data_IF_332547218429
#
_entry.id   IF_332547218429
#
_cell.length_a   1.000
_cell.length_b   1.000
_cell.length_c   1.000
_cell.angle_alpha   90.00
_cell.angle_beta   90.00
_cell.angle_gamma   90.00
#
_symmetry.space_group_name_H-M   'P 1'
#
loop_
_entity.id
_entity.type
_entity.pdbx_description
1 polymer ?
#
# COMPACT_ATOMS: atom_id res chain seq x y z
N UNK A 1 30.91 -12.68 41.75
CA UNK A 1 29.86 -13.20 42.86
C UNK A 1 29.37 -12.77 43.46
N UNK A 2 28.00 -11.62 42.95
CA UNK A 2 27.57 -10.81 43.59
C UNK A 2 26.15 -10.44 43.59
N UNK A 3 25.55 -11.44 43.80
CA UNK A 3 23.97 -11.82 43.41
C UNK A 3 23.28 -10.47 43.80
N UNK A 4 22.92 -9.44 42.47
CA UNK A 4 21.48 -8.87 42.83
C UNK A 4 20.00 -9.25 43.00
N UNK A 5 19.56 -8.91 43.89
CA UNK A 5 18.00 -9.20 44.11
C UNK A 5 17.12 -8.24 43.34
N UNK A 6 16.55 -8.05 42.21
CA UNK A 6 15.26 -7.35 42.25
C UNK A 6 14.07 -8.14 41.96
N UNK A 7 13.17 -7.86 42.79
CA UNK A 7 11.43 -7.96 42.54
C UNK A 7 10.81 -6.67 42.98
N UNK A 8 9.54 -6.60 42.86
CA UNK A 8 8.83 -7.16 41.05
C UNK A 8 8.15 -5.64 41.17
N UNK A 9 7.56 -5.19 39.42
CA UNK A 9 6.43 -3.99 39.29
C UNK A 9 5.55 -4.56 39.13
N UNK A 10 4.71 -4.59 39.32
CA UNK A 10 3.33 -5.26 39.55
C UNK A 10 2.60 -3.75 38.86
N UNK A 11 1.89 -3.81 37.19
CA UNK A 11 1.27 -3.35 36.51
C UNK A 11 -0.30 -3.45 36.26
N UNK A 12 -1.14 -2.93 36.80
CA UNK A 12 -2.52 -3.50 36.53
C UNK A 12 -2.95 -3.78 34.67
N UNK A 13 -3.35 -5.07 34.74
CA UNK A 13 -4.02 -5.70 33.81
C UNK A 13 -5.44 -4.84 33.75
N UNK A 14 -5.98 -4.06 32.17
CA UNK A 14 -7.46 -3.71 32.52
C UNK A 14 -7.54 -4.08 30.99
N UNK A 15 -7.66 -5.37 30.91
CA UNK A 15 -9.30 -5.98 29.96
C UNK A 15 -10.55 -4.89 29.68
N UNK A 16 -10.62 -4.16 29.30
CA UNK A 16 -11.43 -3.89 28.79
C UNK A 16 -12.75 -4.13 27.54
N UNK A 17 -12.80 -5.88 27.93
CA UNK A 17 -13.63 -6.28 26.73
C UNK A 17 -15.65 -5.52 26.72
N UNK A 18 -15.69 -4.77 25.45
CA UNK A 18 -16.75 -4.59 25.15
C UNK A 18 -17.49 -5.51 24.41
N UNK A 19 -17.98 -6.25 24.02
CA UNK A 19 -18.79 -7.39 23.32
C UNK A 19 -20.22 -6.56 23.07
N UNK A 20 -20.24 -5.85 21.94
CA UNK A 20 -21.47 -5.49 21.67
C UNK A 20 -22.41 -6.38 20.50
N UNK A 21 -23.39 -6.88 20.69
CA UNK A 21 -23.99 -8.32 19.70
C UNK A 21 -25.02 -7.31 19.09
N UNK A 22 -25.13 -7.23 17.77
CA UNK A 22 -26.65 -6.43 16.96
C UNK A 22 -26.65 -7.23 15.78
N UNK A 23 -27.54 -7.97 16.02
CA UNK A 23 -28.25 -9.03 14.90
C UNK A 23 -29.00 -8.44 14.03
N UNK A 24 -28.75 -9.05 12.70
CA UNK A 24 -30.28 -9.08 12.28
C UNK A 24 -30.47 -7.73 10.58
N UNK A 25 -30.44 -8.82 10.15
CA UNK A 25 -30.87 -7.69 8.40
C UNK A 25 -30.96 -8.33 6.97
N UNK A 26 -31.49 -8.82 6.72
CA UNK A 26 -32.15 -9.90 5.30
C UNK A 26 -31.53 -9.46 4.26
N UNK A 27 -31.22 -10.30 3.41
CA UNK A 27 -31.05 -10.13 1.97
C UNK A 27 -32.19 -9.49 0.86
N UNK A 28 -31.58 -9.26 -0.36
CA UNK A 28 -32.00 -9.22 -1.58
C UNK A 28 -31.01 -9.39 -2.87
N UNK A 29 -30.79 -10.88 -2.99
CA UNK A 29 -29.98 -10.90 -4.35
C UNK A 29 -30.88 -10.66 -5.65
N UNK A 30 -30.22 -10.80 -6.62
CA UNK A 30 -30.51 -10.97 -8.30
C UNK A 30 -28.99 -10.11 -9.17
N UNK A 31 -28.43 -10.82 -10.11
CA UNK A 31 -28.31 -11.52 -11.44
C UNK A 31 -28.46 -10.49 -12.04
N UNK A 32 -27.82 -10.11 -12.95
CA UNK A 32 -27.22 -11.06 -14.41
C UNK A 32 -26.43 -10.43 -15.32
N UNK A 33 -25.59 -10.97 -16.19
CA UNK A 33 -24.72 -10.50 -17.30
C UNK A 33 -24.15 -8.98 -18.03
N UNK A 34 -22.63 -9.34 -18.68
CA UNK A 34 -22.74 -10.16 -19.22
C UNK A 34 -22.52 -9.77 -20.65
N UNK A 35 -21.83 -9.06 -21.19
CA UNK A 35 -20.35 -9.13 -22.27
C UNK A 35 -20.78 -10.13 -23.63
N UNK A 36 -20.66 -9.91 -24.53
CA UNK A 36 -19.51 -9.05 -25.10
C UNK A 36 -20.14 -8.99 -26.83
N UNK A 37 -19.65 -8.21 -27.64
CA UNK A 37 -19.67 -8.01 -29.15
C UNK A 37 -18.53 -8.11 -29.93
N UNK A 38 -18.14 -9.24 -30.48
CA UNK A 38 -17.40 -9.35 -31.75
C UNK A 38 -15.68 -9.31 -31.45
N UNK A 39 -15.02 -10.16 -31.27
CA UNK A 39 -13.92 -10.53 -31.87
C UNK A 39 -13.84 -10.68 -33.46
N UNK A 40 -13.13 -9.56 -33.78
CA UNK A 40 -13.01 -9.84 -35.28
C UNK A 40 -11.13 -9.11 -35.32
N UNK A 41 -10.29 -10.15 -35.12
CA UNK A 41 -8.93 -10.72 -36.69
C UNK A 41 -8.49 -9.75 -36.90
N UNK A 42 -7.06 -10.27 -35.61
CA UNK A 42 -6.13 -9.97 -36.93
C UNK A 42 -5.61 -9.47 -37.93
N UNK A 43 -4.85 -8.34 -38.28
CA UNK A 43 -4.08 -8.14 -38.57
C UNK A 43 -2.92 -6.59 -38.75
N UNK A 44 -1.83 -7.37 -39.15
CA UNK A 44 -0.47 -6.56 -38.58
C UNK A 44 -0.94 -5.51 -39.65
N UNK A 45 -0.50 -4.32 -39.11
CA UNK A 45 0.31 -3.24 -40.18
C UNK A 45 1.27 -2.49 -39.22
N UNK A 46 2.41 -3.24 -39.35
CA UNK A 46 3.46 -2.17 -39.35
C UNK A 46 3.32 -1.18 -40.36
N UNK A 47 3.91 0.26 -39.83
CA UNK A 47 3.99 1.38 -40.99
C UNK A 47 3.89 2.82 -39.83
N UNK A 48 4.45 3.18 -40.35
CA UNK A 48 5.07 5.13 -39.86
C UNK A 48 4.77 5.60 -39.26
N UNK A 49 6.30 6.16 -38.02
CA UNK A 49 6.73 7.59 -37.97
C UNK A 49 5.79 9.08 -38.02
N UNK A 50 5.72 9.43 -36.41
CA UNK A 50 5.56 10.76 -36.48
C UNK A 50 5.82 10.78 -34.70
N UNK A 51 6.25 11.18 -34.38
CA UNK A 51 6.91 13.06 -34.34
C UNK A 51 6.33 13.68 -33.93
N UNK A 52 6.49 14.54 -32.74
CA UNK A 52 5.56 15.00 -31.99
C UNK A 52 4.24 14.28 -30.99
N UNK A 53 4.29 14.67 -29.16
CA UNK A 53 5.01 15.75 -28.83
C UNK A 53 4.59 15.26 -27.44
N UNK A 54 5.60 16.36 -26.75
CA UNK A 54 5.23 15.96 -25.25
C UNK A 54 3.67 16.19 -24.78
N UNK A 55 3.45 14.50 -24.56
CA UNK A 55 1.84 14.76 -23.57
C UNK A 55 2.50 14.33 -22.41
N UNK A 56 2.57 15.84 -22.38
CA UNK A 56 2.36 16.34 -20.45
C UNK A 56 0.91 16.12 -20.57
N UNK A 57 0.65 15.37 -20.29
CA UNK A 57 -0.57 14.17 -19.91
C UNK A 57 -1.04 15.48 -18.15
N UNK A 58 -2.24 15.97 -18.57
CA UNK A 58 -2.87 17.31 -17.90
C UNK A 58 -2.03 16.84 -15.95
N UNK A 59 -1.82 17.87 -15.88
CA UNK A 59 -1.72 18.33 -14.57
C UNK A 59 -2.77 17.91 -13.58
N UNK A 60 -2.86 17.08 -12.84
CA UNK A 60 -3.99 16.34 -12.81
C UNK A 60 -3.93 14.70 -12.08
N UNK A 61 -2.78 14.55 -11.30
CA UNK A 61 -2.60 13.41 -10.70
C UNK A 61 -3.72 13.30 -9.50
N UNK A 62 -3.77 11.81 -9.38
CA UNK A 62 -4.87 11.91 -8.00
C UNK A 62 -4.52 11.79 -6.55
N UNK A 63 -4.98 13.10 -6.17
CA UNK A 63 -4.87 13.42 -4.41
C UNK A 63 -5.08 11.72 -4.04
N UNK A 64 -3.60 11.43 -3.27
CA UNK A 64 -3.77 10.37 -2.23
C UNK A 64 -3.63 11.04 -0.70
N UNK A 65 -3.07 11.86 -0.41
CA UNK A 65 -2.93 12.37 1.05
C UNK A 65 -2.47 14.00 1.70
N UNK A 66 -2.39 14.41 2.46
CA UNK A 66 -1.74 15.70 3.01
C UNK A 66 -0.12 14.77 3.21
N UNK A 67 0.86 15.46 3.11
CA UNK A 67 2.57 15.27 3.87
C UNK A 67 1.52 14.94 4.96
N UNK A 68 1.11 15.60 5.73
CA UNK A 68 1.00 15.78 7.51
C UNK A 68 0.68 13.93 7.71
N UNK A 69 -0.01 13.43 6.61
CA UNK A 69 -0.71 12.57 7.23
C UNK A 69 -0.31 11.03 6.99
N UNK A 70 1.03 10.93 6.19
CA UNK A 70 2.06 10.15 6.22
C UNK A 70 3.06 10.35 7.58
N UNK A 71 3.06 9.30 8.55
CA UNK A 71 4.06 10.05 9.50
C UNK A 71 5.64 9.30 9.46
N UNK A 72 6.57 10.26 10.06
CA UNK A 72 7.54 9.93 9.87
C UNK A 72 8.19 8.26 10.27
N UNK A 73 9.01 7.72 9.54
CA UNK A 73 9.73 6.16 9.56
C UNK A 73 8.32 5.67 9.41
N UNK A 74 7.27 5.75 9.11
CA UNK A 74 5.83 4.79 8.89
C UNK A 74 5.08 5.48 7.49
N UNK A 75 4.01 5.05 7.58
CA UNK A 75 3.06 5.23 6.19
C UNK A 75 1.39 4.90 5.99
N UNK A 76 1.13 5.11 5.21
CA UNK A 76 -0.30 4.69 5.05
C UNK A 76 -0.68 3.70 3.67
N UNK A 77 -1.35 3.00 3.47
CA UNK A 77 -1.80 2.34 2.55
C UNK A 77 -3.59 3.15 1.50
N UNK A 78 -3.24 2.98 0.43
CA UNK A 78 -4.06 3.61 -0.14
C UNK A 78 -5.07 2.71 -1.13
N UNK A 79 -5.31 1.44 -0.44
CA UNK A 79 -5.92 0.45 -1.12
C UNK A 79 -6.77 0.72 -2.42
N UNK A 80 -7.75 1.22 -2.77
CA UNK A 80 -8.43 2.05 -4.20
C UNK A 80 -7.43 2.38 -5.53
N UNK A 81 -5.63 2.81 -4.69
CA UNK A 81 -5.00 2.72 -5.71
C UNK A 81 -4.15 1.89 -5.73
N UNK A 82 -4.20 0.48 -5.24
CA UNK A 82 -3.37 -0.23 -4.94
C UNK A 82 -2.19 0.75 -5.05
N UNK A 83 -1.52 1.57 -3.50
CA UNK A 83 -0.62 2.30 -3.44
C UNK A 83 -0.14 2.06 -1.79
N UNK A 84 1.36 1.97 -1.44
CA UNK A 84 1.81 2.34 0.07
C UNK A 84 2.43 3.47 -0.24
N UNK A 85 1.94 4.36 0.33
CA UNK A 85 3.20 5.68 0.63
C UNK A 85 3.73 5.58 1.94
N UNK A 86 4.93 5.97 1.80
CA UNK A 86 6.22 5.66 3.10
C UNK A 86 6.65 7.25 2.91
N UNK A 87 7.21 7.28 4.92
CA UNK A 87 8.20 8.65 4.88
C UNK A 87 9.50 8.20 6.08
N UNK A 88 10.16 7.21 4.99
CA UNK A 88 11.61 6.67 5.47
C UNK A 88 12.25 8.22 6.54
N UNK A 89 11.84 9.33 6.00
CA UNK A 89 12.62 10.14 6.97
C UNK A 89 11.90 11.74 6.80
N UNK A 90 11.99 12.76 7.86
CA UNK A 90 11.12 13.62 7.33
C UNK A 90 11.33 14.31 6.20
N UNK A 91 10.15 14.67 5.72
CA UNK A 91 9.92 15.07 4.18
C UNK A 91 10.63 14.05 2.86
N UNK A 92 10.96 13.29 3.43
CA UNK A 92 10.84 12.26 2.09
C UNK A 92 9.98 11.32 1.93
N UNK A 93 9.13 11.39 0.92
CA UNK A 93 8.40 10.44 0.94
C UNK A 93 8.15 9.31 -0.65
N UNK A 94 7.97 8.45 -0.45
CA UNK A 94 8.42 6.90 -1.29
C UNK A 94 6.80 6.34 -1.94
N UNK A 95 6.73 6.08 -2.89
CA UNK A 95 5.77 5.10 -3.40
C UNK A 95 6.02 3.42 -3.55
N UNK A 96 4.94 2.62 -3.41
CA UNK A 96 5.20 1.24 -4.14
C UNK A 96 3.96 0.79 -4.29
N UNK A 97 3.75 -0.47 -5.32
CA UNK A 97 2.60 -1.14 -5.19
C UNK A 97 2.21 -1.76 -3.58
N UNK A 98 1.24 -1.64 -3.26
CA UNK A 98 0.42 -2.42 -2.14
C UNK A 98 0.41 -4.00 -2.36
N UNK A 99 0.90 -4.28 -3.38
CA UNK A 99 0.60 -5.73 -4.14
C UNK A 99 1.84 -6.29 -3.18
N UNK A 100 1.86 -7.42 -2.17
CA UNK A 100 2.71 -8.00 -1.98
C UNK A 100 3.36 -9.11 -3.44
N UNK A 101 4.58 -9.18 -3.39
CA UNK A 101 5.28 -9.98 -4.33
C UNK A 101 5.21 -11.77 -4.35
N UNK A 102 4.80 -12.00 -3.21
CA UNK A 102 5.02 -13.29 -2.74
C UNK A 102 3.56 -14.32 -3.47
N UNK A 103 2.29 -13.99 -2.85
CA UNK A 103 0.78 -13.76 -3.86
C UNK A 103 0.25 -13.10 -3.62
N UNK A 104 0.23 -11.73 -3.47
CA UNK A 104 -0.43 -10.94 -4.48
C UNK A 104 -1.30 -10.00 -3.22
N UNK A 105 -1.37 -10.35 -1.79
CA UNK A 105 -1.92 -10.02 -0.98
C UNK A 105 -1.88 -8.19 -0.90
N UNK A 106 -2.81 -7.25 -0.30
CA UNK A 106 -2.37 -6.27 0.26
C UNK A 106 -1.58 -6.29 1.39
N UNK A 107 -0.31 -5.47 1.36
CA UNK A 107 0.78 -4.64 2.78
C UNK A 107 -0.54 -4.11 3.33
N UNK A 108 0.15 -4.23 4.48
CA UNK A 108 -0.91 -3.45 5.67
C UNK A 108 -0.37 -2.66 6.69
N UNK A 109 0.86 -3.43 7.57
CA UNK A 109 1.43 -2.31 8.12
C UNK A 109 2.82 -1.49 8.09
N UNK A 110 3.01 -0.30 8.34
CA UNK A 110 4.30 0.55 8.23
C UNK A 110 4.55 0.94 9.91
N UNK A 111 5.90 0.38 9.51
CA UNK A 111 6.45 0.75 10.87
C UNK A 111 7.74 0.36 11.26
N UNK A 112 8.64 1.65 11.66
CA UNK A 112 10.02 1.81 11.79
C UNK A 112 10.96 1.31 10.47
N UNK A 113 9.81 2.31 9.28
CA UNK A 113 10.83 1.90 8.11
C UNK A 113 10.69 0.59 7.31
N UNK A 114 9.91 -0.28 8.03
CA UNK A 114 8.76 -1.86 7.38
C UNK A 114 7.93 -1.45 7.40
N UNK A 115 7.74 -2.13 5.50
CA UNK A 115 6.22 -2.52 5.30
C UNK A 115 6.13 -3.88 5.65
N UNK A 116 4.74 -5.10 6.36
CA UNK A 116 4.82 -5.79 6.46
C UNK A 116 3.73 -6.38 5.53
N UNK A 117 3.83 -8.00 4.82
CA UNK A 117 2.48 -8.43 4.40
C UNK A 117 1.44 -9.29 5.65
N UNK A 118 0.40 -9.02 6.18
CA UNK A 118 -0.14 -10.12 7.05
C UNK A 118 -0.54 -11.44 6.54
N UNK A 119 -0.53 -11.54 5.45
CA UNK A 119 -0.91 -13.36 5.18
C UNK A 119 0.26 -14.23 5.47
N UNK A 120 1.60 -14.00 4.89
CA UNK A 120 2.55 -14.71 5.66
C UNK A 120 4.38 -14.04 6.41
N UNK A 121 3.40 -12.59 6.70
CA UNK A 121 4.79 -11.68 7.24
C UNK A 121 6.21 -11.52 6.54
N UNK A 122 5.57 -11.30 4.94
CA UNK A 122 6.82 -11.11 4.39
C UNK A 122 7.42 -9.34 4.61
N UNK A 123 8.01 -9.14 4.56
CA UNK A 123 8.41 -7.74 4.98
C UNK A 123 9.35 -7.27 3.84
N UNK A 124 9.15 -5.65 3.69
CA UNK A 124 9.61 -4.75 2.81
C UNK A 124 10.77 -3.93 2.88
N UNK A 125 11.43 -2.31 2.66
CA UNK A 125 11.97 -1.53 3.06
C UNK A 125 11.21 -0.60 2.36
N UNK A 126 10.91 0.41 3.57
CA UNK A 126 9.41 1.28 3.60
C UNK A 126 10.65 2.29 2.42
N UNK A 127 11.81 2.35 2.93
CA UNK A 127 13.20 3.40 1.56
C UNK A 127 12.86 3.18 0.27
N UNK A 128 13.08 1.86 0.24
CA UNK A 128 13.58 1.44 -1.53
C UNK A 128 12.24 0.28 -1.70
N UNK A 129 11.67 -0.40 -1.12
CA UNK A 129 10.74 -1.68 -1.59
C UNK A 129 11.68 -2.91 -1.32
N UNK A 130 12.57 -2.97 -1.22
CA UNK A 130 13.55 -4.21 -1.09
C UNK A 130 13.30 -4.88 -0.02
N UNK A 131 13.04 -6.71 -0.64
CA UNK A 131 13.04 -7.54 0.45
C UNK A 131 13.79 -7.41 1.68
N UNK A 132 12.96 -7.34 3.08
CA UNK A 132 13.63 -7.50 4.25
C UNK A 132 13.42 -9.24 4.88
N UNK A 133 11.92 -9.49 4.58
CA UNK A 133 11.64 -11.04 5.16
C UNK A 133 11.03 -11.50 3.87
N UNK A 134 11.18 -12.70 3.39
CA UNK A 134 10.50 -13.47 2.70
C UNK A 134 8.97 -14.11 3.60
N UNK A 135 8.26 -14.74 2.81
CA UNK A 135 8.39 -15.46 1.56
C UNK A 135 8.81 -14.66 0.29
N UNK A 136 8.40 -13.49 0.22
CA UNK A 136 8.49 -12.86 -0.96
C UNK A 136 10.15 -12.99 -1.44
N UNK A 137 10.43 -12.83 -2.48
CA UNK A 137 11.69 -12.55 -3.18
C UNK A 137 12.04 -12.05 -3.96
N UNK A 138 10.88 -11.09 -4.47
CA UNK A 138 11.31 -9.64 -4.96
C UNK A 138 10.54 -8.77 -4.42
N UNK A 139 11.03 -7.22 -4.50
CA UNK A 139 10.91 -6.04 -4.16
C UNK A 139 9.31 -5.51 -4.27
N UNK A 140 8.85 -4.92 -3.51
CA UNK A 140 7.81 -4.15 -4.40
C UNK A 140 8.01 -3.27 -5.29
N UNK A 141 7.11 -3.21 -6.44
CA UNK A 141 7.75 -2.34 -7.42
C UNK A 141 7.43 -0.93 -6.73
N UNK A 142 7.72 0.14 -7.55
CA UNK A 142 7.86 1.36 -7.06
C UNK A 142 6.82 2.14 -7.94
N UNK A 143 6.06 3.19 -7.51
CA UNK A 143 5.06 3.65 -7.99
C UNK A 143 5.33 5.35 -8.03
N UNK A 144 5.11 5.87 -9.16
CA UNK A 144 5.65 7.41 -9.06
C UNK A 144 4.99 8.38 -8.21
N UNK A 145 5.34 9.28 -7.28
CA UNK A 145 4.25 10.42 -6.56
C UNK A 145 4.93 11.64 -7.01
N UNK A 146 3.68 12.60 -7.09
CA UNK A 146 4.55 14.11 -7.08
C UNK A 146 3.97 14.63 -5.11
N UNK A 147 4.97 15.58 -4.73
CA UNK A 147 4.78 15.91 -3.95
C UNK A 147 4.55 17.60 -3.97
N UNK A 148 3.77 18.37 -3.92
CA UNK A 148 3.72 20.17 -3.99
C UNK A 148 2.69 20.38 -2.83
N UNK A 149 3.92 21.41 -1.93
CA UNK A 149 3.39 21.81 -0.72
C UNK A 149 2.80 20.96 0.35
N UNK A 150 1.90 20.90 0.56
CA UNK A 150 1.26 20.27 1.52
C UNK A 150 1.01 18.62 0.83
N UNK A 151 0.89 18.56 -0.93
CA UNK A 151 -0.27 17.57 -1.13
C UNK A 151 0.90 16.34 -2.11
N UNK A 152 0.17 15.48 -1.74
CA UNK A 152 0.78 14.18 -2.69
C UNK A 152 -0.01 13.23 -3.62
N UNK A 153 0.59 13.68 -4.48
CA UNK A 153 -0.46 12.91 -5.81
C UNK A 153 0.49 11.60 -6.26
N UNK A 154 -0.12 10.55 -6.81
CA UNK A 154 -0.03 9.79 -7.91
C UNK A 154 0.24 10.63 -9.18
N UNK A 155 1.64 10.21 -9.65
CA UNK A 155 1.89 10.50 -10.91
C UNK A 155 1.71 9.84 -11.87
#
# INVERSE_FOLDING_TARGET
MTSESFQPVSAPARRTVVAAVGATGLAVALTACGGSDDNSSSSVSSGSTGGGDNAAAGSGGTVLAKTSDIPEGGGKVFEAQGVVVTQPAAGQYKAFSSKCTHAGCAVKDISNGVITCPCHNSQFSATDGSVKKGPATQPLAAANITVSGDEIKLA
#
